data_IF_849282548128
#
_entry.id   IF_849282548128
#
_cell.length_a   1.000
_cell.length_b   1.000
_cell.length_c   1.000
_cell.angle_alpha   90.00
_cell.angle_beta   90.00
_cell.angle_gamma   90.00
#
_symmetry.space_group_name_H-M   'P 1'
#
loop_
_entity.id
_entity.type
_entity.pdbx_description
1 polymer ?
#
# COMPACT_ATOMS: atom_id res chain seq x y z
N UNK A 1 32.59 -41.03 28.29
CA UNK A 1 32.37 -41.13 26.51
C UNK A 1 31.85 -39.47 26.42
N UNK A 2 33.01 -38.71 25.87
CA UNK A 2 32.51 -37.32 25.12
C UNK A 2 33.39 -37.14 24.07
N UNK A 3 33.04 -36.83 23.08
CA UNK A 3 33.67 -36.60 22.00
C UNK A 3 32.87 -35.08 21.38
N UNK A 4 33.85 -33.89 21.59
CA UNK A 4 33.97 -32.76 21.26
C UNK A 4 33.97 -33.04 19.86
N UNK A 5 32.53 -32.07 19.42
CA UNK A 5 33.36 -32.02 17.73
C UNK A 5 32.92 -30.53 17.32
N UNK A 6 34.64 -30.04 16.80
CA UNK A 6 34.73 -28.86 16.35
C UNK A 6 34.51 -28.51 14.57
N UNK A 7 34.75 -27.49 14.00
CA UNK A 7 34.84 -27.61 12.46
C UNK A 7 33.49 -26.55 12.54
N UNK A 8 33.01 -25.26 11.57
CA UNK A 8 34.28 -25.33 10.43
C UNK A 8 33.80 -23.39 10.33
N UNK A 9 34.51 -22.42 10.33
CA UNK A 9 34.34 -21.05 9.45
C UNK A 9 34.36 -21.41 8.00
N UNK A 10 33.77 -20.58 7.06
CA UNK A 10 33.76 -19.73 6.04
C UNK A 10 32.57 -18.58 5.87
N UNK A 11 33.55 -17.79 5.84
CA UNK A 11 33.60 -16.58 5.10
C UNK A 11 33.32 -16.38 3.67
N UNK A 12 31.95 -15.83 3.47
CA UNK A 12 32.22 -15.07 1.78
C UNK A 12 31.16 -13.94 1.43
N UNK A 13 32.34 -12.80 2.10
CA UNK A 13 32.15 -11.51 1.15
C UNK A 13 32.34 -11.31 -0.38
N UNK A 14 30.84 -10.73 -0.79
CA UNK A 14 31.39 -10.54 -2.00
C UNK A 14 30.45 -9.27 -2.27
N UNK A 15 31.11 -7.92 -2.27
CA UNK A 15 30.36 -6.53 -2.13
C UNK A 15 30.18 -5.93 -3.76
N UNK A 16 29.30 -5.32 -4.02
CA UNK A 16 28.85 -4.16 -4.38
C UNK A 16 28.80 -3.97 -5.87
N UNK A 17 28.26 -3.17 -6.90
CA UNK A 17 27.96 -1.13 -6.20
C UNK A 17 26.95 -0.90 -7.45
N UNK A 18 25.99 0.40 -6.48
CA UNK A 18 25.81 1.50 -7.42
C UNK A 18 24.32 1.07 -8.28
N UNK A 19 23.51 2.09 -8.06
CA UNK A 19 23.32 3.51 -8.16
C UNK A 19 22.14 4.26 -8.84
N UNK A 20 22.14 5.08 -7.21
CA UNK A 20 20.99 6.16 -7.21
C UNK A 20 19.97 6.75 -7.94
N UNK A 21 18.66 7.74 -6.92
CA UNK A 21 18.42 8.42 -6.73
C UNK A 21 16.66 8.65 -7.93
N UNK A 22 15.84 8.82 -7.22
CA UNK A 22 14.37 9.93 -7.12
C UNK A 22 13.86 9.76 -6.26
N UNK A 23 13.63 10.36 -5.19
CA UNK A 23 13.82 11.95 -4.68
C UNK A 23 13.24 12.21 -3.61
N UNK A 24 13.74 12.69 -2.68
CA UNK A 24 13.24 13.34 -1.41
C UNK A 24 12.67 12.98 -0.31
N UNK A 25 13.06 12.58 0.99
CA UNK A 25 11.69 12.55 2.43
C UNK A 25 10.78 13.81 1.82
N UNK A 26 9.69 13.27 1.83
CA UNK A 26 9.11 14.48 1.77
C UNK A 26 8.48 13.98 3.30
N UNK A 27 9.25 14.61 4.06
CA UNK A 27 9.02 15.02 5.30
C UNK A 27 7.37 15.32 6.14
N UNK A 28 6.89 14.92 5.33
CA UNK A 28 5.27 15.10 5.99
C UNK A 28 5.00 15.07 7.48
N UNK A 29 5.19 15.85 8.10
CA UNK A 29 4.52 15.63 9.74
C UNK A 29 3.78 14.41 9.72
N UNK A 30 3.28 13.60 10.64
CA UNK A 30 2.22 12.68 10.80
C UNK A 30 1.06 13.33 10.54
N UNK A 31 0.14 13.41 9.74
CA UNK A 31 -0.58 14.01 9.80
C UNK A 31 -2.01 12.96 10.32
N UNK A 32 -2.61 12.95 11.34
CA UNK A 32 -3.07 12.11 12.30
C UNK A 32 -4.25 11.27 11.26
N UNK A 33 -4.77 10.30 11.11
CA UNK A 33 -5.54 9.71 9.64
C UNK A 33 -6.91 10.53 10.76
N UNK A 34 -7.53 11.46 9.57
CA UNK A 34 -8.75 11.96 10.60
C UNK A 34 -9.47 11.18 9.71
N UNK A 35 -10.21 9.53 10.76
CA UNK A 35 -11.36 9.24 10.34
C UNK A 35 -11.17 7.31 9.92
N UNK A 36 -11.94 7.03 8.85
CA UNK A 36 -12.10 5.80 8.35
C UNK A 36 -11.45 5.60 7.44
N UNK A 37 -10.13 4.44 6.30
CA UNK A 37 -10.11 4.63 5.17
C UNK A 37 -10.74 4.13 4.61
N UNK A 38 -12.00 3.39 4.90
CA UNK A 38 -12.88 2.55 4.10
C UNK A 38 -14.10 3.54 3.88
N UNK A 39 -14.27 4.21 4.74
CA UNK A 39 -15.29 5.52 4.75
C UNK A 39 -14.85 6.39 3.39
N UNK A 40 -13.47 6.95 3.70
CA UNK A 40 -12.81 7.65 2.88
C UNK A 40 -12.53 6.95 1.17
N UNK A 41 -12.44 5.98 1.44
CA UNK A 41 -12.48 4.95 -0.08
C UNK A 41 -13.06 5.03 -0.88
N UNK A 42 -14.82 4.90 0.20
CA UNK A 42 -15.68 4.86 -0.72
C UNK A 42 -16.43 6.48 -0.91
N UNK A 43 -15.92 7.39 0.02
CA UNK A 43 -16.31 8.29 -0.70
C UNK A 43 -15.36 8.93 -2.00
N UNK A 44 -14.07 8.64 -1.90
CA UNK A 44 -13.17 9.07 -3.07
C UNK A 44 -14.30 8.63 -4.25
N UNK A 45 -14.24 7.19 -4.21
CA UNK A 45 -14.87 5.95 -5.25
C UNK A 45 -16.81 6.90 -5.77
N UNK A 46 -17.22 7.28 -4.69
CA UNK A 46 -18.44 8.07 -5.00
C UNK A 46 -18.45 9.61 -5.91
N UNK A 47 -17.19 9.88 -5.25
CA UNK A 47 -16.70 11.57 -6.23
C UNK A 47 -16.48 11.38 -7.28
N UNK A 48 -15.58 10.27 -7.69
CA UNK A 48 -14.99 9.97 -9.06
C UNK A 48 -15.43 9.30 -9.85
N UNK A 49 -16.73 8.32 -9.74
CA UNK A 49 -17.20 7.77 -10.30
C UNK A 49 -18.05 8.46 -11.33
N UNK A 50 -18.07 8.39 -12.66
CA UNK A 50 -18.50 8.88 -13.55
C UNK A 50 -19.74 8.01 -14.47
N UNK A 51 -19.64 6.81 -13.82
CA UNK A 51 -20.58 5.92 -14.23
C UNK A 51 -19.86 4.19 -14.87
N UNK A 52 -18.08 4.24 -14.94
CA UNK A 52 -17.63 3.77 -15.34
C UNK A 52 -16.31 2.95 -13.98
N UNK A 53 -16.71 3.59 -12.47
CA UNK A 53 -15.71 3.63 -10.95
C UNK A 53 -14.68 4.42 -11.53
N UNK A 54 -14.49 4.46 -10.51
CA UNK A 54 -12.87 5.76 -10.09
C UNK A 54 -11.75 4.92 -10.49
N UNK A 55 -10.91 5.67 -10.57
CA UNK A 55 -9.63 5.07 -11.11
C UNK A 55 -8.40 5.09 -9.49
N UNK A 56 -8.11 4.35 -9.57
CA UNK A 56 -7.37 3.67 -8.30
C UNK A 56 -6.08 4.55 -7.80
N UNK A 57 -5.37 5.34 -9.55
CA UNK A 57 -4.62 6.65 -8.48
C UNK A 57 -5.50 7.58 -8.16
N UNK A 58 -6.53 7.77 -8.45
CA UNK A 58 -7.64 8.59 -7.70
C UNK A 58 -7.77 8.26 -6.02
N UNK A 59 -8.23 7.75 -5.82
CA UNK A 59 -8.86 6.60 -4.65
C UNK A 59 -7.64 6.77 -3.61
N UNK A 60 -6.28 6.23 -4.37
CA UNK A 60 -5.08 5.92 -3.01
C UNK A 60 -4.56 7.73 -3.21
N UNK A 61 -4.67 8.17 -4.41
CA UNK A 61 -3.88 9.90 -4.01
C UNK A 61 -5.08 10.60 -2.64
N UNK A 62 -6.63 10.20 -2.77
CA UNK A 62 -7.39 10.56 -1.96
C UNK A 62 -7.29 10.17 -0.30
N UNK A 63 -6.67 8.55 0.10
CA UNK A 63 -6.46 8.35 0.86
C UNK A 63 -5.12 9.26 1.54
N UNK A 64 -4.20 9.31 0.89
CA UNK A 64 -3.03 10.17 0.76
C UNK A 64 -3.44 11.61 1.67
N UNK A 65 -4.25 12.40 0.60
CA UNK A 65 -4.40 13.47 1.08
C UNK A 65 -5.29 13.46 2.66
N UNK A 66 -5.84 12.44 2.81
CA UNK A 66 -6.85 12.22 3.89
C UNK A 66 -5.75 11.85 5.06
N UNK A 67 -4.28 11.59 4.96
CA UNK A 67 -3.45 11.45 5.94
C UNK A 67 -2.99 9.69 6.05
N UNK A 68 -3.72 8.75 5.16
CA UNK A 68 -2.87 7.35 5.40
C UNK A 68 -1.85 7.44 4.27
N UNK A 69 -1.15 6.28 4.66
CA UNK A 69 -0.36 5.66 3.54
C UNK A 69 -0.71 4.98 2.21
N UNK A 70 0.12 4.96 1.43
CA UNK A 70 -0.66 3.96 0.53
C UNK A 70 -0.29 3.10 0.76
N UNK A 71 0.09 2.05 1.29
CA UNK A 71 0.13 0.81 1.94
C UNK A 71 -1.42 0.42 2.57
N UNK A 72 -1.43 1.28 3.52
CA UNK A 72 -2.57 1.44 4.31
C UNK A 72 -3.97 0.87 3.19
N UNK A 73 -3.93 2.23 2.33
CA UNK A 73 -4.84 2.32 1.30
C UNK A 73 -4.91 1.12 0.27
N UNK A 74 -4.05 0.48 -0.35
CA UNK A 74 -3.47 -0.85 -0.66
C UNK A 74 -4.36 -1.61 -0.51
N UNK A 75 -3.94 -2.44 1.18
CA UNK A 75 -4.82 -2.97 2.05
C UNK A 75 -5.92 -2.86 1.95
N UNK A 76 -6.51 -1.56 2.29
CA UNK A 76 -7.96 -1.82 2.50
C UNK A 76 -8.50 -1.83 1.25
N UNK A 77 -8.06 -1.36 0.26
CA UNK A 77 -8.64 -1.70 -0.94
C UNK A 77 -9.10 -3.29 -1.29
N UNK A 78 -8.05 -4.31 -1.12
CA UNK A 78 -7.98 -5.42 -1.02
C UNK A 78 -8.89 -6.08 -0.43
N UNK A 79 -8.91 -5.56 0.89
CA UNK A 79 -9.81 -6.28 2.14
C UNK A 79 -10.92 -5.81 1.62
N UNK A 80 -11.67 -4.89 1.22
CA UNK A 80 -12.81 -4.12 0.64
C UNK A 80 -13.46 -4.83 -0.24
N UNK A 81 -12.91 -5.65 -1.30
CA UNK A 81 -12.68 -5.80 -2.25
C UNK A 81 -12.99 -7.52 -2.00
N UNK A 82 -12.04 -8.45 -1.04
CA UNK A 82 -11.93 -9.61 -0.94
C UNK A 82 -12.74 -10.59 -0.38
N UNK A 83 -12.69 -9.84 0.90
CA UNK A 83 -13.64 -9.93 2.22
C UNK A 83 -14.44 -9.34 2.12
N UNK A 84 -14.87 -8.02 2.27
CA UNK A 84 -15.97 -7.91 2.97
C UNK A 84 -17.02 -7.51 1.65
N UNK A 85 -16.52 -7.50 0.25
CA UNK A 85 -17.04 -7.21 -0.94
C UNK A 85 -17.93 -5.82 -0.61
N UNK A 86 -17.34 -5.01 -0.11
CA UNK A 86 -18.35 -4.04 -0.10
C UNK A 86 -17.93 -3.13 -1.38
N UNK A 87 -16.69 -3.05 -2.27
CA UNK A 87 -16.67 -2.73 -3.77
C UNK A 87 -16.11 -3.64 -4.75
N UNK A 88 -16.55 -3.34 -6.05
CA UNK A 88 -16.05 -4.11 -6.85
C UNK A 88 -15.40 -3.46 -7.74
N UNK A 89 -13.71 -4.34 -8.73
CA UNK A 89 -12.95 -3.86 -9.82
C UNK A 89 -13.88 -4.37 -11.05
N UNK A 90 -14.83 -3.29 -11.25
CA UNK A 90 -15.34 -3.93 -12.62
C UNK A 90 -14.77 -3.81 -13.87
N UNK A 91 -13.28 -2.96 -14.08
CA UNK A 91 -12.37 -2.86 -15.31
C UNK A 91 -11.19 -2.55 -14.01
N UNK A 92 -10.16 -3.49 -14.58
CA UNK A 92 -8.28 -3.31 -14.22
C UNK A 92 -8.42 -1.87 -14.28
N UNK A 93 -8.07 -1.40 -12.18
CA UNK A 93 -7.77 0.14 -11.74
C UNK A 93 -8.74 0.85 -11.82
N UNK A 94 -9.99 0.47 -12.05
CA UNK A 94 -11.44 0.69 -11.43
C UNK A 94 -12.38 0.18 -10.70
N UNK A 95 -12.92 1.38 -9.74
CA UNK A 95 -13.49 0.67 -8.46
C UNK A 95 -14.61 1.07 -8.50
N UNK A 96 -16.06 0.31 -8.10
CA UNK A 96 -17.27 0.90 -8.18
C UNK A 96 -17.55 0.12 -6.28
N UNK A 97 -18.50 1.34 -5.56
CA UNK A 97 -19.49 0.69 -4.47
C UNK A 97 -20.35 -0.10 -4.89
N UNK A 98 -20.90 -1.10 -4.13
CA UNK A 98 -21.78 -2.56 -4.56
C UNK A 98 -22.67 -1.71 -3.86
#
# INVERSE_FOLDING_TARGET
SSMAEAELEMSRSESEPDKVESGAPESKSPIEPTGDISMTIINAIKSADGGQGAEYDTIILTCVQSGFSREEAEDAIEGMRDVDGTIIEPRFGFFQVL
#
